data_IF_667807888297
#
_entry.id   IF_667807888297
#
_cell.length_a   1.000
_cell.length_b   1.000
_cell.length_c   1.000
_cell.angle_alpha   90.00
_cell.angle_beta   90.00
_cell.angle_gamma   90.00
#
_symmetry.space_group_name_H-M   'P 1'
#
loop_
_entity.id
_entity.type
_entity.pdbx_description
1 polymer ?
#
# COMPACT_ATOMS: atom_id res chain seq x y z
N UNK A 1 22.82 -7.12 30.03
CA UNK A 1 22.00 -5.57 29.40
C UNK A 1 21.41 -5.99 28.36
N UNK A 2 20.17 -6.15 27.82
CA UNK A 2 20.06 -6.57 26.72
C UNK A 2 19.05 -5.35 26.08
N UNK A 3 19.46 -4.61 24.53
CA UNK A 3 19.16 -3.99 24.01
C UNK A 3 17.80 -4.00 23.47
N UNK A 4 17.55 -3.03 22.66
CA UNK A 4 16.11 -3.06 21.71
C UNK A 4 16.87 -3.78 20.24
N UNK A 5 16.33 -4.87 20.05
CA UNK A 5 16.36 -5.74 18.46
C UNK A 5 15.30 -4.93 17.80
N UNK A 6 15.51 -4.49 16.17
CA UNK A 6 14.66 -4.25 15.39
C UNK A 6 13.73 -5.68 15.22
N UNK A 7 12.45 -4.21 15.47
CA UNK A 7 11.07 -4.94 15.08
C UNK A 7 10.39 -5.20 16.46
N UNK A 8 11.13 -5.32 17.60
CA UNK A 8 10.85 -5.40 19.05
C UNK A 8 10.10 -4.24 19.78
N UNK A 9 9.63 -4.22 20.20
CA UNK A 9 8.50 -3.37 20.99
C UNK A 9 8.47 -3.44 22.51
N UNK A 10 8.72 -2.30 23.14
CA UNK A 10 8.94 -2.33 24.39
C UNK A 10 7.70 -1.34 24.82
N UNK A 11 6.56 -1.63 25.73
CA UNK A 11 5.82 -0.77 26.79
C UNK A 11 6.03 -0.44 27.66
N UNK A 12 5.84 0.51 28.79
CA UNK A 12 5.88 0.62 29.94
C UNK A 12 4.58 1.12 30.38
N UNK A 13 3.97 0.75 31.00
CA UNK A 13 2.55 0.89 31.08
C UNK A 13 2.98 1.75 32.60
N UNK A 14 2.78 2.88 32.81
CA UNK A 14 3.05 3.75 33.97
C UNK A 14 1.65 4.19 35.05
N UNK A 15 0.22 3.89 34.24
CA UNK A 15 -0.80 4.10 35.26
C UNK A 15 -1.08 2.50 35.94
N UNK A 16 -0.53 1.73 35.21
CA UNK A 16 -0.54 0.11 36.17
C UNK A 16 0.51 -0.68 36.31
N UNK A 17 1.71 0.36 36.01
CA UNK A 17 3.10 0.14 36.57
C UNK A 17 3.50 -1.53 36.22
N UNK A 18 3.04 -1.84 34.95
CA UNK A 18 3.83 -2.81 34.33
C UNK A 18 4.62 -2.68 33.31
N UNK A 19 5.38 -3.26 32.92
CA UNK A 19 5.94 -3.67 31.48
C UNK A 19 5.30 -4.77 31.11
N UNK A 20 4.64 -4.32 29.14
CA UNK A 20 3.92 -4.95 28.66
C UNK A 20 5.19 -5.34 27.43
N UNK A 21 4.93 -6.81 27.19
CA UNK A 21 5.90 -7.29 26.46
C UNK A 21 5.64 -7.31 24.78
N UNK A 22 6.73 -7.47 24.15
CA UNK A 22 6.59 -7.42 22.80
C UNK A 22 5.26 -7.89 22.05
N UNK A 23 5.65 -9.64 22.57
CA UNK A 23 4.32 -10.25 22.07
C UNK A 23 2.79 -9.99 22.45
N UNK A 24 2.26 -9.34 23.74
CA UNK A 24 1.19 -8.67 24.48
C UNK A 24 0.48 -7.43 23.58
N UNK A 25 2.01 -6.55 23.38
CA UNK A 25 1.36 -5.29 22.60
C UNK A 25 1.26 -6.11 20.99
N UNK A 26 1.85 -6.78 20.23
CA UNK A 26 1.86 -6.94 18.87
C UNK A 26 0.18 -8.01 18.89
N UNK A 27 -0.09 -8.63 19.78
CA UNK A 27 -1.06 -9.44 19.69
C UNK A 27 -2.28 -8.58 20.09
N UNK A 28 -2.55 -7.79 20.90
CA UNK A 28 -3.60 -7.08 21.36
C UNK A 28 -3.70 -6.08 20.01
N UNK A 29 -3.03 -5.32 19.33
CA UNK A 29 -3.24 -4.65 18.14
C UNK A 29 -3.76 -5.42 16.94
N UNK A 30 -2.63 -6.61 16.71
CA UNK A 30 -3.36 -7.53 15.96
C UNK A 30 -4.63 -8.32 15.49
N UNK A 31 -5.53 -8.58 17.06
CA UNK A 31 -6.76 -8.31 16.94
C UNK A 31 -7.40 -7.78 17.03
N UNK A 32 -7.19 -6.16 17.26
CA UNK A 32 -8.03 -4.57 17.85
C UNK A 32 -9.50 -4.64 16.64
N UNK A 33 -9.07 -5.40 15.23
CA UNK A 33 -9.66 -4.82 14.26
C UNK A 33 -9.39 -6.16 12.80
N UNK A 34 -9.95 -7.07 12.30
CA UNK A 34 -9.95 -8.11 11.29
C UNK A 34 -9.34 -7.51 10.35
N UNK A 35 -8.01 -7.61 10.80
CA UNK A 35 -6.94 -7.31 9.65
C UNK A 35 -7.13 -8.13 8.34
N UNK A 36 -7.15 -9.69 8.90
CA UNK A 36 -7.33 -10.30 8.12
C UNK A 36 -8.20 -10.73 6.99
N UNK A 37 -9.68 -10.41 7.50
CA UNK A 37 -10.27 -9.72 6.16
C UNK A 37 -10.30 -8.61 5.43
N UNK A 38 -9.71 -7.93 5.85
CA UNK A 38 -8.56 -6.69 4.99
C UNK A 38 -8.24 -7.18 3.92
N UNK A 39 -7.24 -7.67 4.55
CA UNK A 39 -6.20 -8.37 3.06
C UNK A 39 -6.84 -9.34 2.13
N UNK A 40 -8.11 -9.91 2.43
CA UNK A 40 -8.11 -10.93 1.63
C UNK A 40 -8.93 -10.21 -0.10
N UNK A 41 -9.34 -8.68 0.69
CA UNK A 41 -9.99 -7.71 -0.41
C UNK A 41 -8.75 -6.52 -1.29
N UNK A 42 -7.83 -6.98 -0.65
CA UNK A 42 -6.62 -7.08 -0.88
C UNK A 42 -6.51 -7.32 -2.80
N UNK A 43 -6.56 -6.91 -3.88
CA UNK A 43 -6.08 -7.30 -5.20
C UNK A 43 -4.75 -7.04 -5.84
N UNK A 44 -3.98 -8.09 -5.96
CA UNK A 44 -2.39 -7.63 -6.32
C UNK A 44 -2.41 -7.63 -8.01
N UNK A 45 -2.34 -6.28 -8.26
CA UNK A 45 -2.75 -5.73 -9.82
C UNK A 45 -1.70 -6.62 -10.66
N UNK A 46 -0.64 -6.52 -10.00
CA UNK A 46 0.86 -6.90 -10.98
C UNK A 46 0.46 -8.51 -11.15
N UNK A 47 -0.30 -9.47 -10.55
CA UNK A 47 -0.16 -10.82 -10.78
C UNK A 47 -1.76 -10.92 -11.38
N UNK A 48 -2.48 -10.06 -12.01
CA UNK A 48 -3.31 -10.29 -13.00
C UNK A 48 -2.57 -10.38 -14.17
N UNK A 49 -3.96 -10.89 -15.26
CA UNK A 49 -3.36 -10.98 -16.65
C UNK A 49 -4.07 -9.98 -17.02
N UNK A 50 -3.55 -8.78 -17.46
CA UNK A 50 -3.71 -7.98 -17.93
C UNK A 50 -4.45 -8.61 -19.30
N UNK A 51 -5.08 -8.24 -19.86
CA UNK A 51 -5.83 -9.26 -21.11
C UNK A 51 -5.16 -8.40 -22.43
N UNK A 52 -5.20 -9.27 -23.38
CA UNK A 52 -4.23 -8.44 -24.66
C UNK A 52 -4.78 -7.46 -25.09
N UNK A 53 -4.59 -6.12 -24.42
CA UNK A 53 -4.61 -4.33 -25.41
C UNK A 53 -3.93 -4.80 -26.11
N UNK A 54 -4.85 -5.17 -26.95
CA UNK A 54 -4.27 -4.16 -28.70
C UNK A 54 -4.66 -2.50 -28.39
N UNK A 55 -3.56 -1.68 -28.23
CA UNK A 55 -3.52 -0.52 -28.70
C UNK A 55 -4.09 -0.41 -29.89
N UNK A 56 -5.28 0.30 -29.93
CA UNK A 56 -4.96 1.24 -31.50
C UNK A 56 -4.53 2.36 -31.52
N UNK A 57 -3.34 2.27 -32.18
CA UNK A 57 -3.16 3.73 -32.87
C UNK A 57 -4.19 4.57 -33.35
N UNK A 58 -4.27 6.04 -33.13
CA UNK A 58 -4.76 6.88 -33.85
C UNK A 58 -4.73 7.55 -35.29
N UNK A 59 -4.97 7.60 -36.23
CA UNK A 59 -4.07 8.35 -37.18
C UNK A 59 -3.51 9.70 -37.34
N UNK A 60 -2.22 9.75 -37.67
CA UNK A 60 -1.43 10.92 -37.42
C UNK A 60 -2.30 12.02 -37.41
N UNK A 61 -3.51 12.79 -38.15
CA UNK A 61 -4.38 13.81 -38.29
C UNK A 61 -5.44 14.12 -36.78
N UNK A 62 -5.28 12.63 -36.53
CA UNK A 62 -6.32 12.72 -35.09
C UNK A 62 -5.46 13.03 -33.60
N UNK A 63 -4.16 12.52 -33.89
CA UNK A 63 -3.05 12.71 -32.85
C UNK A 63 -2.37 14.52 -32.51
N UNK A 64 -3.06 14.49 -34.09
CA UNK A 64 -2.12 16.04 -34.09
C UNK A 64 -3.41 17.36 -33.42
N UNK A 65 -4.77 16.48 -33.62
CA UNK A 65 -5.74 17.58 -33.39
C UNK A 65 -6.09 17.64 -31.84
N UNK A 66 -5.72 16.54 -30.94
CA UNK A 66 -5.91 16.17 -30.06
C UNK A 66 -4.32 17.13 -29.58
N UNK A 67 -3.14 17.09 -30.16
CA UNK A 67 -2.27 17.46 -28.89
C UNK A 67 -2.54 18.99 -29.26
N UNK A 68 -3.13 19.51 -30.13
CA UNK A 68 -2.87 21.15 -30.66
C UNK A 68 -4.34 21.46 -29.44
N UNK A 69 -5.33 20.61 -29.50
CA UNK A 69 -6.57 20.75 -28.25
C UNK A 69 -6.22 20.38 -26.37
N UNK A 70 -5.26 19.52 -26.01
CA UNK A 70 -4.45 19.70 -25.04
C UNK A 70 -3.55 20.84 -24.57
N UNK A 71 -3.06 21.62 -25.68
CA UNK A 71 -2.49 22.91 -25.61
C UNK A 71 -0.78 22.04 -25.66
N UNK A 72 -0.55 20.60 -26.19
CA UNK A 72 0.91 20.35 -26.46
C UNK A 72 1.64 21.55 -27.56
N UNK A 73 2.34 21.93 -27.55
CA UNK A 73 2.94 22.81 -28.22
C UNK A 73 4.77 22.38 -28.02
N UNK A 74 5.40 22.25 -28.94
CA UNK A 74 7.24 22.29 -29.23
C UNK A 74 7.44 23.23 -28.32
N UNK A 75 7.90 23.66 -27.47
CA UNK A 75 8.93 24.54 -27.41
C UNK A 75 10.52 24.35 -27.37
#
# INVERSE_FOLDING_TARGET
KKRLEPGKLLLVDTARGRVIADNEIKEHYANAKPYKKWLKNLVELEKQKSGVYKHQFLKEDEVLKLQKAFGWSYD
#
